data_IF_517237893335
#
_entry.id   IF_517237893335
#
_cell.length_a   1.000
_cell.length_b   1.000
_cell.length_c   1.000
_cell.angle_alpha   90.00
_cell.angle_beta   90.00
_cell.angle_gamma   90.00
#
_symmetry.space_group_name_H-M   'P 1'
#
loop_
_entity.id
_entity.type
_entity.pdbx_description
1 polymer ?
#
# COMPACT_ATOMS: atom_id res chain seq x y z
N UNK A 1 13.59 7.41 9.82
CA UNK A 1 12.80 5.93 10.09
C UNK A 1 12.39 5.93 8.15
N UNK A 2 13.16 4.32 8.04
CA UNK A 2 13.48 4.16 6.44
C UNK A 2 12.70 2.33 6.87
N UNK A 3 11.56 2.93 5.94
CA UNK A 3 10.96 2.06 5.27
C UNK A 3 10.93 1.86 3.90
N UNK A 4 10.76 0.30 3.55
CA UNK A 4 10.77 -0.20 2.17
C UNK A 4 9.81 -0.81 1.58
N UNK A 5 9.38 -0.59 0.14
CA UNK A 5 8.53 -1.99 -0.14
C UNK A 5 9.03 -3.07 -0.16
N UNK A 6 8.31 -3.94 0.76
CA UNK A 6 9.09 -5.77 0.25
C UNK A 6 7.95 -6.47 -0.63
N UNK A 7 7.30 -5.90 -1.13
CA UNK A 7 6.35 -6.71 -2.23
C UNK A 7 4.99 -6.03 -2.05
N UNK A 8 5.06 -5.96 -3.99
CA UNK A 8 3.60 -5.48 -4.48
C UNK A 8 2.89 -6.91 -4.86
N UNK A 9 0.95 -6.85 -4.61
CA UNK A 9 -0.36 -7.54 -4.87
C UNK A 9 -1.19 -6.70 -5.89
N UNK A 10 -1.45 -7.56 -6.89
CA UNK A 10 -2.65 -6.85 -7.67
C UNK A 10 -3.54 -8.24 -7.26
N UNK A 11 -5.14 -7.53 -7.13
CA UNK A 11 -5.89 -8.54 -6.93
C UNK A 11 -7.08 -8.17 -8.23
N UNK A 12 -7.05 -8.99 -9.38
CA UNK A 12 -7.78 -9.05 -10.33
C UNK A 12 -9.10 -9.07 -10.37
N UNK A 13 -9.56 -10.27 -9.32
CA UNK A 13 -10.68 -11.01 -8.95
C UNK A 13 -10.98 -11.38 -7.33
N UNK A 14 -12.31 -10.95 -6.75
CA UNK A 14 -12.34 -11.49 -5.47
C UNK A 14 -12.16 -12.60 -5.07
N UNK A 15 -12.18 -13.64 -5.76
CA UNK A 15 -11.76 -15.29 -5.39
C UNK A 15 -10.35 -15.84 -5.66
N UNK A 16 -9.48 -14.98 -6.48
CA UNK A 16 -8.47 -15.41 -7.29
C UNK A 16 -7.14 -14.79 -5.93
N UNK A 17 -5.90 -15.72 -5.96
CA UNK A 17 -4.81 -15.17 -4.57
C UNK A 17 -4.39 -14.03 -5.43
N UNK A 18 -3.69 -12.87 -5.04
CA UNK A 18 -2.61 -12.18 -5.05
C UNK A 18 -1.63 -12.64 -5.93
N UNK A 19 -1.69 -11.49 -6.98
CA UNK A 19 -0.14 -11.84 -7.66
C UNK A 19 0.38 -10.64 -7.36
N UNK A 20 2.04 -11.23 -6.89
CA UNK A 20 3.07 -10.66 -6.77
C UNK A 20 3.50 -10.16 -8.27
N UNK A 21 3.74 -9.00 -8.08
CA UNK A 21 4.68 -7.96 -9.11
C UNK A 21 5.75 -7.41 -8.60
N UNK A 22 6.88 -7.11 -9.41
CA UNK A 22 8.47 -6.35 -8.90
C UNK A 22 7.67 -5.04 -9.28
N UNK A 23 6.73 -4.27 -9.90
CA UNK A 23 6.60 -3.03 -10.08
C UNK A 23 5.49 -3.00 -10.45
N UNK A 24 4.20 -1.66 -10.04
CA UNK A 24 3.32 -1.30 -10.94
C UNK A 24 2.55 -0.37 -10.96
N UNK A 25 1.82 0.20 -12.11
CA UNK A 25 1.40 1.74 -12.42
C UNK A 25 -0.18 1.89 -11.31
N UNK A 26 0.56 3.03 -10.46
CA UNK A 26 -0.94 3.18 -9.34
C UNK A 26 -1.96 4.73 -9.94
N UNK A 27 -2.99 4.34 -10.53
CA UNK A 27 -4.14 5.27 -10.82
C UNK A 27 -4.61 5.61 -9.83
N UNK A 28 -5.39 7.11 -10.34
CA UNK A 28 -6.28 7.26 -9.02
C UNK A 28 -7.28 6.66 -8.96
N UNK A 29 -7.48 5.57 -9.38
CA UNK A 29 -8.48 4.24 -8.68
C UNK A 29 -7.96 3.62 -8.05
N UNK A 30 -6.45 2.92 -7.91
CA UNK A 30 -5.24 1.86 -7.49
C UNK A 30 -4.70 1.42 -8.30
N UNK A 31 -4.01 0.23 -8.18
CA UNK A 31 -3.06 0.12 -8.87
C UNK A 31 -3.32 -0.63 -10.10
N UNK A 32 -2.57 -0.43 -11.54
CA UNK A 32 -3.60 -1.03 -12.75
C UNK A 32 -3.64 -3.06 -12.33
N UNK A 33 -4.22 -3.03 -13.46
CA UNK A 33 -5.10 -4.67 -12.91
C UNK A 33 -5.43 -5.55 -11.71
N UNK A 34 -5.78 -4.39 -10.61
CA UNK A 34 -6.06 -4.52 -9.33
C UNK A 34 -7.93 -4.06 -9.66
N UNK A 35 -8.46 -5.37 -8.86
CA UNK A 35 -9.84 -4.68 -8.92
C UNK A 35 -10.21 -3.50 -7.66
N UNK A 36 -10.98 -3.01 -8.92
CA UNK A 36 -11.41 -1.46 -8.25
C UNK A 36 -12.25 -1.99 -6.66
N UNK A 37 -11.75 -0.83 -5.74
CA UNK A 37 -12.47 -1.11 -4.59
C UNK A 37 -12.98 0.17 -3.78
N UNK A 38 -13.47 0.40 -2.92
CA UNK A 38 -13.92 1.81 -2.23
C UNK A 38 -12.47 2.15 -1.51
N UNK A 39 -11.45 1.47 -1.34
CA UNK A 39 -10.28 1.96 -1.15
C UNK A 39 -9.24 2.13 -2.38
N UNK A 40 -8.61 3.05 -2.52
CA UNK A 40 -7.86 2.60 -3.88
C UNK A 40 -6.46 2.17 -3.27
N UNK A 41 -5.83 2.29 -2.58
CA UNK A 41 -4.37 1.17 -1.86
C UNK A 41 -4.93 1.28 -0.50
N UNK A 42 -4.22 -0.37 -0.69
CA UNK A 42 -4.39 -1.14 1.09
C UNK A 42 -2.38 -1.45 1.13
N UNK A 43 -2.07 -0.35 2.58
CA UNK A 43 -0.67 -1.10 2.98
C UNK A 43 -0.49 -1.35 3.87
N UNK A 44 0.30 -2.20 4.49
CA UNK A 44 0.21 -3.29 5.38
C UNK A 44 1.54 -3.72 5.78
N UNK A 45 2.12 -3.94 7.27
CA UNK A 45 3.14 -4.47 7.44
C UNK A 45 3.69 -6.18 6.95
N UNK A 46 4.52 -6.22 7.11
CA UNK A 46 5.23 -7.63 6.18
C UNK A 46 4.83 -8.52 7.84
N UNK A 47 5.08 -8.08 8.80
CA UNK A 47 4.69 -8.97 10.19
C UNK A 47 3.33 -9.27 10.16
N UNK A 48 2.11 -8.49 9.63
CA UNK A 48 0.74 -8.37 9.52
C UNK A 48 0.12 -9.32 8.18
N UNK A 49 1.22 -9.11 7.37
CA UNK A 49 1.29 -9.67 6.23
C UNK A 49 0.95 -11.29 5.87
N UNK A 50 2.47 -11.86 6.87
CA UNK A 50 2.87 -13.00 7.31
C UNK A 50 1.63 -13.66 8.25
N UNK A 51 1.36 -12.74 9.06
CA UNK A 51 0.26 -13.49 10.33
C UNK A 51 -1.61 -13.41 9.60
N UNK A 52 -1.80 -12.75 8.61
CA UNK A 52 -3.16 -12.37 8.64
C UNK A 52 -3.72 -12.67 6.96
N UNK A 53 -2.30 -12.44 5.92
CA UNK A 53 -2.19 -12.93 4.66
C UNK A 53 -3.60 -11.65 4.09
N UNK A 54 -3.63 -10.80 4.35
CA UNK A 54 -4.35 -9.98 4.34
C UNK A 54 -4.29 -9.26 2.37
N UNK A 55 -5.51 -9.05 1.97
CA UNK A 55 -5.51 -8.61 0.46
C UNK A 55 -5.41 -7.51 0.46
N UNK A 56 -3.84 -6.97 0.33
CA UNK A 56 -3.36 -5.65 0.55
C UNK A 56 -2.42 -5.27 -0.52
N UNK A 57 -2.30 -4.13 -1.17
CA UNK A 57 -1.55 -3.82 -2.44
C UNK A 57 -0.10 -3.90 -1.91
N UNK A 58 0.44 -3.47 -1.15
CA UNK A 58 1.87 -2.64 -0.51
C UNK A 58 2.26 -3.14 0.54
N UNK A 59 2.84 -4.07 0.33
CA UNK A 59 3.83 -4.67 2.00
C UNK A 59 5.05 -3.74 2.02
N UNK A 60 4.72 -3.53 3.30
CA UNK A 60 6.34 -2.66 3.67
C UNK A 60 6.75 -2.97 4.75
N UNK A 61 7.83 -3.06 4.81
CA UNK A 61 9.17 -3.47 5.46
C UNK A 61 9.52 -2.16 6.88
N UNK A 62 8.26 -2.42 8.09
CA UNK A 62 8.65 -1.53 9.15
C UNK A 62 7.45 -1.68 10.06
N UNK A 63 7.55 -1.70 11.19
CA UNK A 63 6.62 -1.65 12.27
C UNK A 63 5.37 -1.38 11.96
N UNK A 64 4.41 -2.06 12.35
CA UNK A 64 2.75 -2.06 12.33
C UNK A 64 2.60 -0.54 12.88
N UNK A 65 2.64 -0.68 14.41
CA UNK A 65 2.50 0.60 14.86
C UNK A 65 2.75 2.15 14.68
N UNK A 66 3.76 1.63 13.44
CA UNK A 66 4.40 3.25 13.01
C UNK A 66 3.97 3.08 11.76
N UNK A 67 3.30 2.55 10.46
CA UNK A 67 2.70 2.67 9.54
C UNK A 67 1.68 2.96 10.27
N UNK A 68 0.46 2.65 11.07
CA UNK A 68 -0.74 3.09 11.84
C UNK A 68 -0.59 4.92 11.85
N UNK A 69 0.44 5.20 12.42
CA UNK A 69 0.83 6.58 12.79
C UNK A 69 0.66 7.50 11.83
N UNK A 70 0.29 7.14 10.65
CA UNK A 70 0.82 7.40 9.14
C UNK A 70 -0.36 8.07 8.36
N UNK A 71 -1.71 7.91 9.74
CA UNK A 71 -3.11 8.02 8.93
C UNK A 71 -3.00 9.63 9.14
N UNK A 72 -3.67 10.09 8.41
CA UNK A 72 -3.69 11.70 7.86
C UNK A 72 -2.36 12.49 7.30
N UNK A 73 -1.02 11.55 7.10
CA UNK A 73 -0.02 11.80 6.68
C UNK A 73 -0.31 11.58 4.65
N UNK A 74 0.93 12.08 4.38
CA UNK A 74 1.28 12.28 2.83
C UNK A 74 2.35 11.51 2.77
N UNK A 75 2.24 10.08 2.14
CA UNK A 75 3.59 9.45 1.93
C UNK A 75 4.44 9.42 0.42
N UNK A 76 5.56 9.05 0.21
CA UNK A 76 5.58 9.06 -1.09
C UNK A 76 6.22 7.80 -1.29
N UNK A 77 5.98 6.56 -2.45
CA UNK A 77 6.87 5.60 -2.75
C UNK A 77 7.20 5.66 -4.34
N UNK A 78 8.22 5.53 -5.13
CA UNK A 78 8.78 5.73 -5.91
C UNK A 78 8.22 6.90 -6.55
N UNK A 79 7.46 7.17 -7.65
CA UNK A 79 6.91 8.22 -8.27
C UNK A 79 5.57 8.19 -7.80
N UNK A 80 4.70 8.00 -7.06
CA UNK A 80 3.53 7.90 -6.77
C UNK A 80 3.29 8.75 -5.47
N UNK A 81 2.37 9.32 -4.76
CA UNK A 81 1.83 9.91 -3.47
C UNK A 81 1.13 9.59 -3.41
N UNK A 82 0.97 9.11 -2.36
CA UNK A 82 -0.52 8.61 -1.16
C UNK A 82 -0.89 9.44 -0.13
N UNK A 83 -2.17 9.85 0.06
CA UNK A 83 -2.62 10.29 1.46
C UNK A 83 -3.11 9.06 2.62
N UNK A 84 -2.48 8.63 3.49
CA UNK A 84 -3.14 7.58 4.07
C UNK A 84 -4.02 8.01 5.03
N UNK A 85 -4.96 7.41 4.41
CA UNK A 85 -6.64 7.93 5.13
C UNK A 85 -7.34 7.05 6.56
N UNK A 86 -7.09 6.06 6.69
CA UNK A 86 -7.50 5.39 7.93
C UNK A 86 -7.43 3.76 7.67
N UNK A 87 -7.39 3.29 9.19
CA UNK A 87 -7.00 2.01 9.72
C UNK A 87 -8.32 1.10 9.07
N UNK A 88 -8.21 -0.06 8.46
CA UNK A 88 -9.23 -0.84 8.68
C UNK A 88 -10.30 -1.44 9.78
N UNK A 89 -11.23 -1.59 9.88
CA UNK A 89 -12.17 -2.18 10.79
C UNK A 89 -11.89 -3.77 11.27
N UNK A 90 -11.49 -4.57 10.20
CA UNK A 90 -11.50 -5.66 10.34
C UNK A 90 -10.40 -6.60 9.61
N UNK A 91 -9.50 -5.62 9.14
CA UNK A 91 -8.01 -6.12 8.97
C UNK A 91 -7.09 -5.43 9.56
N UNK A 92 -5.56 -5.95 9.14
CA UNK A 92 -4.88 -4.79 9.62
C UNK A 92 -4.20 -3.73 8.59
N UNK A 93 -3.10 -3.08 8.85
CA UNK A 93 -2.70 -2.09 7.83
C UNK A 93 -3.63 -0.68 7.75
N UNK A 94 -3.06 0.00 6.44
CA UNK A 94 -3.75 1.27 6.70
C UNK A 94 -4.44 1.55 4.96
N UNK A 95 -5.74 1.93 4.82
CA UNK A 95 -5.50 2.70 3.53
C UNK A 95 -5.19 3.68 3.21
N UNK A 96 -4.83 4.03 2.08
CA UNK A 96 -4.31 5.05 1.03
C UNK A 96 -5.18 5.88 0.19
N UNK A 97 -5.42 6.81 -0.28
CA UNK A 97 -5.98 7.76 -1.64
C UNK A 97 -4.68 8.08 -2.56
N UNK A 98 -5.11 8.08 -3.71
CA UNK A 98 -3.68 8.65 -4.34
C UNK A 98 -4.05 9.92 -4.90
N UNK A 99 -2.65 10.46 -4.25
CA UNK A 99 -2.99 11.96 -4.77
C UNK A 99 -1.91 12.44 -6.16
N UNK A 100 -1.14 12.07 -6.22
CA UNK A 100 -0.45 11.82 -7.99
C UNK A 100 0.24 10.34 -8.05
N UNK A 101 -0.75 9.93 -9.48
CA UNK A 101 -0.44 9.01 -9.56
C UNK A 101 0.98 8.31 -10.09
N UNK A 102 1.25 7.46 -10.13
CA UNK A 102 2.85 7.22 -10.83
C UNK A 102 3.45 5.67 -10.48
N UNK A 103 4.45 5.21 -11.00
CA UNK A 103 5.21 3.50 -11.11
C UNK A 103 5.18 4.00 -9.56
N UNK A 104 5.08 2.44 -8.90
CA UNK A 104 5.93 1.97 -7.43
C UNK A 104 6.58 0.56 -7.36
N UNK A 105 7.61 0.45 -7.40
CA UNK A 105 8.91 -0.60 -7.16
C UNK A 105 8.97 -1.51 -5.77
N UNK A 106 8.87 -2.90 -6.03
CA UNK A 106 9.45 -3.07 -4.89
C UNK A 106 11.24 -2.38 -4.52
N UNK A 107 11.79 -2.52 -3.08
CA UNK A 107 12.68 -1.53 -2.85
C UNK A 107 12.45 0.12 -2.22
N UNK A 108 11.67 0.59 -3.45
CA UNK A 108 11.10 1.63 -3.19
C UNK A 108 11.02 2.30 -1.66
N UNK A 109 11.64 3.19 -1.26
CA UNK A 109 11.68 3.51 0.32
C UNK A 109 10.43 4.95 0.69
N UNK A 110 9.83 4.58 1.59
CA UNK A 110 8.96 5.26 2.04
C UNK A 110 9.32 6.83 2.42
N UNK A 111 8.78 7.79 2.05
CA UNK A 111 9.28 8.72 2.67
C UNK A 111 8.00 9.67 3.10
N UNK A 112 7.96 10.26 4.42
CA UNK A 112 6.68 11.46 4.31
C UNK A 112 6.96 12.47 3.81
N UNK A 113 6.17 12.69 3.05
CA UNK A 113 6.06 14.62 2.33
C UNK A 113 5.58 15.29 3.60
N UNK A 114 7.12 15.77 3.31
CA UNK A 114 7.01 17.40 4.16
C UNK A 114 6.13 18.35 3.26
N UNK A 115 5.13 18.94 4.10
CA UNK A 115 4.19 20.26 3.75
C UNK A 115 5.13 21.51 3.19
#
# INVERSE_FOLDING_TARGET
MNATVSSLYIYPDSDSPGQEVDSVDVTPSGPEGNRSKKHAVHLVSVDDFVATHPKANIVLDMDASVLARLVGEVVRLGACTLRVTQSPSQCAGVYAEVVTPGTITVDDELQVATA
#
